data_IF_116433373079
#
_entry.id   IF_116433373079
#
_cell.length_a   1.000
_cell.length_b   1.000
_cell.length_c   1.000
_cell.angle_alpha   90.00
_cell.angle_beta   90.00
_cell.angle_gamma   90.00
#
_symmetry.space_group_name_H-M   'P 1'
#
loop_
_entity.id
_entity.type
_entity.pdbx_description
1 polymer ?
#
# COMPACT_ATOMS: atom_id res chain seq x y z
N UNK A 1 -18.46 12.15 -6.80
CA UNK A 1 -18.29 10.62 -5.90
C UNK A 1 -17.22 9.67 -6.72
N UNK A 2 -16.15 9.99 -6.56
CA UNK A 2 -15.47 8.73 -7.20
C UNK A 2 -14.60 7.90 -6.23
N UNK A 3 -14.88 6.66 -6.06
CA UNK A 3 -14.16 5.91 -5.10
C UNK A 3 -13.11 5.82 -5.01
N UNK A 4 -12.20 6.53 -3.80
CA UNK A 4 -11.13 5.42 -4.22
C UNK A 4 -10.98 4.23 -3.97
N UNK A 5 -10.40 3.73 -4.90
CA UNK A 5 -10.21 2.16 -5.27
C UNK A 5 -9.29 2.10 -4.51
N UNK A 6 -9.50 1.15 -3.10
CA UNK A 6 -8.70 0.68 -2.11
C UNK A 6 -8.47 -0.79 -3.31
N UNK A 7 -7.24 -1.02 -3.65
CA UNK A 7 -6.94 -1.88 -3.97
C UNK A 7 -7.26 -3.33 -3.54
N UNK A 8 -7.74 -4.13 -3.87
CA UNK A 8 -8.44 -5.26 -3.35
C UNK A 8 -7.44 -6.39 -2.96
N UNK A 9 -7.95 -6.73 -2.15
CA UNK A 9 -6.69 -7.96 -1.13
C UNK A 9 -6.62 -8.55 -1.80
N UNK A 10 -7.25 -9.14 -2.74
CA UNK A 10 -6.42 -10.15 -4.19
C UNK A 10 -5.28 -9.19 -4.84
N UNK A 11 -5.12 -7.79 -4.57
CA UNK A 11 -4.09 -7.43 -5.37
C UNK A 11 -2.81 -7.25 -4.39
N UNK A 12 -3.22 -7.06 -3.58
CA UNK A 12 -2.12 -6.75 -1.56
C UNK A 12 -1.43 -8.32 -1.99
N UNK A 13 -1.61 -9.75 -2.06
CA UNK A 13 -1.68 -10.96 -1.94
C UNK A 13 -0.79 -10.97 -3.04
N UNK A 14 -1.35 -10.93 -4.44
CA UNK A 14 -0.86 -10.65 -5.35
C UNK A 14 0.74 -10.04 -5.60
N UNK A 15 0.36 -8.81 -4.77
CA UNK A 15 1.88 -7.75 -5.39
C UNK A 15 2.59 -8.36 -3.73
N UNK A 16 2.87 -8.75 -2.52
CA UNK A 16 3.37 -9.29 -1.84
C UNK A 16 3.96 -10.19 -2.26
N UNK A 17 2.84 -11.14 -3.37
CA UNK A 17 3.59 -12.53 -3.05
C UNK A 17 4.75 -12.71 -3.99
N UNK A 18 4.41 -11.27 -5.35
CA UNK A 18 5.89 -11.07 -6.00
C UNK A 18 6.81 -11.05 -5.13
N UNK A 19 6.63 -9.79 -4.47
CA UNK A 19 7.85 -9.00 -3.80
C UNK A 19 9.04 -10.12 -2.61
N UNK A 20 7.65 -11.06 -2.16
CA UNK A 20 8.33 -12.32 -0.92
C UNK A 20 10.04 -13.04 -1.95
N UNK A 21 9.62 -12.67 -3.31
CA UNK A 21 11.05 -13.38 -4.00
C UNK A 21 12.60 -12.69 -4.12
N UNK A 22 13.29 -12.84 -3.57
CA UNK A 22 14.76 -11.68 -3.85
C UNK A 22 14.88 -11.83 -5.04
N UNK A 23 14.86 -12.90 -6.12
CA UNK A 23 15.22 -12.39 -7.75
C UNK A 23 14.06 -11.68 -8.30
N UNK A 24 12.78 -11.65 -8.29
CA UNK A 24 11.78 -11.08 -8.80
C UNK A 24 11.74 -9.66 -8.51
N UNK A 25 12.17 -9.18 -6.92
CA UNK A 25 12.93 -7.65 -6.46
C UNK A 25 13.78 -7.39 -7.08
N UNK A 26 15.18 -8.42 -7.71
CA UNK A 26 16.07 -7.77 -8.04
C UNK A 26 15.60 -7.33 -9.98
N UNK A 27 14.67 -8.27 -10.31
CA UNK A 27 14.32 -7.91 -11.80
C UNK A 27 13.27 -6.75 -11.66
N UNK A 28 12.84 -6.51 -10.56
CA UNK A 28 11.39 -5.57 -10.56
C UNK A 28 12.70 -4.04 -10.44
N UNK A 29 13.59 -3.89 -9.81
CA UNK A 29 14.37 -3.15 -9.52
C UNK A 29 15.74 -2.53 -10.69
N UNK A 30 15.80 -3.98 -11.72
CA UNK A 30 16.42 -3.64 -13.08
C UNK A 30 15.27 -2.71 -13.86
N UNK A 31 14.29 -3.20 -13.91
CA UNK A 31 13.26 -2.64 -14.79
C UNK A 31 12.49 -1.31 -14.59
N UNK A 32 12.66 -0.69 -13.17
CA UNK A 32 12.53 0.38 -12.78
C UNK A 32 13.59 1.48 -13.41
N UNK A 33 14.38 1.09 -13.47
CA UNK A 33 16.17 1.84 -14.25
C UNK A 33 15.87 1.98 -15.54
N UNK A 34 14.74 1.17 -16.65
CA UNK A 34 13.79 0.96 -17.61
C UNK A 34 14.15 -0.01 -18.32
N UNK A 35 12.89 -0.06 -19.55
CA UNK A 35 12.46 -1.59 -19.98
C UNK A 35 13.96 -2.26 -20.27
N UNK A 36 13.71 -3.87 -20.29
CA UNK A 36 14.94 -4.70 -20.87
C UNK A 36 14.11 -6.01 -21.01
N UNK A 37 15.33 -6.82 -21.38
CA UNK A 37 14.92 -8.23 -21.94
C UNK A 37 15.12 -9.55 -21.55
N UNK A 38 14.99 -10.30 -21.64
CA UNK A 38 15.68 -11.81 -20.52
C UNK A 38 16.70 -12.06 -20.77
N UNK A 39 17.26 -12.22 -21.86
CA UNK A 39 18.82 -12.64 -22.04
C UNK A 39 19.62 -11.50 -20.79
N UNK A 40 19.48 -9.78 -21.13
CA UNK A 40 20.32 -8.74 -20.47
C UNK A 40 20.15 -8.92 -18.97
N UNK A 41 18.87 -9.10 -18.26
CA UNK A 41 18.59 -9.38 -17.47
C UNK A 41 19.41 -10.44 -16.73
N UNK A 42 19.05 -11.75 -17.17
CA UNK A 42 19.98 -12.77 -17.02
C UNK A 42 21.39 -12.74 -16.57
N UNK A 43 21.95 -11.98 -17.64
CA UNK A 43 23.22 -11.44 -17.11
C UNK A 43 23.83 -10.67 -16.70
N UNK A 44 22.80 -9.60 -16.04
CA UNK A 44 23.08 -8.69 -15.16
C UNK A 44 22.85 -9.02 -13.85
N UNK A 45 22.54 -9.75 -13.50
CA UNK A 45 21.62 -11.03 -11.90
C UNK A 45 22.16 -11.73 -12.04
N UNK A 46 22.93 -12.56 -12.79
CA UNK A 46 24.13 -13.72 -12.74
C UNK A 46 23.36 -14.76 -12.40
N UNK A 47 21.92 -14.98 -13.35
CA UNK A 47 21.34 -16.04 -12.99
C UNK A 47 21.12 -16.57 -14.72
N UNK A 48 20.44 -17.96 -14.40
CA UNK A 48 20.23 -18.50 -15.73
C UNK A 48 19.25 -18.07 -16.38
N UNK A 49 19.40 -17.71 -18.19
CA UNK A 49 18.14 -17.24 -18.41
C UNK A 49 16.47 -18.03 -18.66
N UNK A 50 16.94 -19.35 -18.10
CA UNK A 50 15.32 -20.13 -18.43
C UNK A 50 14.76 -19.22 -16.85
N UNK A 51 16.05 -19.36 -15.89
CA UNK A 51 15.29 -19.12 -14.50
C UNK A 51 14.42 -17.06 -14.78
N UNK A 52 15.45 -16.66 -15.27
CA UNK A 52 14.96 -14.91 -15.68
C UNK A 52 13.34 -15.10 -16.26
N UNK A 53 13.85 -16.32 -17.29
CA UNK A 53 11.84 -16.12 -18.36
C UNK A 53 10.97 -16.75 -17.29
N UNK A 54 11.01 -17.41 -16.32
CA UNK A 54 10.14 -18.20 -15.29
C UNK A 54 9.73 -16.76 -14.84
N UNK A 55 10.92 -16.08 -13.81
CA UNK A 55 10.31 -15.22 -12.91
C UNK A 55 9.41 -14.10 -13.63
N UNK A 56 10.15 -13.65 -14.66
CA UNK A 56 9.48 -12.52 -15.63
C UNK A 56 8.00 -12.96 -16.27
N UNK A 57 7.75 -14.16 -16.39
CA UNK A 57 6.08 -15.20 -16.53
C UNK A 57 5.37 -14.38 -15.44
N UNK A 58 6.09 -14.76 -14.08
CA UNK A 58 5.23 -14.93 -13.15
C UNK A 58 5.01 -13.04 -12.88
N UNK A 59 5.69 -12.11 -12.37
CA UNK A 59 5.71 -10.81 -12.70
C UNK A 59 4.13 -10.34 -14.21
N UNK A 60 4.78 -11.05 -15.04
CA UNK A 60 3.83 -10.59 -15.78
C UNK A 60 2.11 -11.11 -16.11
N UNK A 61 2.37 -12.29 -15.42
CA UNK A 61 0.78 -12.81 -15.22
C UNK A 61 -0.07 -12.38 -13.92
N UNK A 62 0.81 -11.52 -12.89
CA UNK A 62 0.78 -10.55 -12.05
C UNK A 62 0.34 -9.09 -12.41
N UNK A 63 0.44 -8.66 -13.48
CA UNK A 63 0.14 -7.86 -14.73
C UNK A 63 0.82 -6.33 -14.35
N UNK A 64 1.97 -6.55 -13.91
CA UNK A 64 3.12 -6.03 -13.21
C UNK A 64 3.86 -5.01 -14.55
N UNK A 65 4.14 -5.86 -15.30
CA UNK A 65 4.89 -5.23 -16.49
C UNK A 65 4.07 -5.79 -17.69
N UNK A 66 4.66 -4.43 -18.74
CA UNK A 66 4.00 -4.62 -20.01
C UNK A 66 4.49 -5.44 -20.99
N UNK A 67 4.17 -5.99 -22.21
CA UNK A 67 5.76 -6.77 -22.74
C UNK A 67 5.32 -6.24 -24.08
N UNK A 68 6.41 -5.76 -24.62
CA UNK A 68 6.48 -5.04 -26.31
C UNK A 68 7.26 -6.37 -26.89
N UNK A 69 6.92 -6.61 -28.38
CA UNK A 69 7.90 -7.11 -28.96
C UNK A 69 8.51 -6.35 -29.96
N UNK A 70 9.94 -6.34 -29.41
CA UNK A 70 11.00 -5.40 -30.64
C UNK A 70 11.88 -6.27 -31.64
N UNK A 71 11.10 -5.74 -32.82
CA UNK A 71 12.19 -5.89 -33.73
C UNK A 71 13.53 -6.43 -33.71
N UNK A 72 14.71 -7.71 -34.37
CA UNK A 72 15.54 -7.30 -34.23
C UNK A 72 16.40 -6.96 -35.47
N UNK A 73 17.57 -6.37 -35.78
CA UNK A 73 17.96 -6.52 -37.04
C UNK A 73 19.28 -7.46 -37.55
N UNK A 74 19.50 -8.00 -36.23
CA UNK A 74 20.87 -8.67 -36.06
C UNK A 74 20.57 -10.18 -35.71
N UNK A 75 18.94 -10.53 -35.27
CA UNK A 75 18.59 -11.81 -34.66
C UNK A 75 17.16 -12.02 -34.75
N UNK A 76 17.23 -12.78 -33.60
CA UNK A 76 15.44 -13.21 -33.39
C UNK A 76 15.04 -11.92 -32.51
N UNK A 77 13.22 -11.88 -32.47
CA UNK A 77 12.75 -10.68 -31.93
C UNK A 77 13.07 -10.86 -30.68
N UNK A 78 12.85 -9.62 -29.48
CA UNK A 78 13.05 -9.49 -28.16
C UNK A 78 11.67 -9.41 -27.12
N UNK A 79 11.52 -9.77 -27.00
CA UNK A 79 10.00 -9.07 -25.76
C UNK A 79 11.27 -8.64 -24.82
N UNK A 80 10.55 -7.06 -24.81
CA UNK A 80 11.19 -6.65 -23.81
C UNK A 80 10.11 -6.23 -22.77
N UNK A 81 10.08 -6.06 -21.50
CA UNK A 81 9.37 -5.77 -20.27
C UNK A 81 9.26 -4.43 -20.05
N UNK A 82 8.45 -3.85 -19.08
CA UNK A 82 8.25 -2.58 -18.71
C UNK A 82 7.50 -2.48 -17.78
N UNK A 83 7.84 -1.65 -16.70
CA UNK A 83 7.20 -1.65 -15.35
C UNK A 83 5.88 -0.89 -16.03
N UNK A 84 4.15 -1.20 -15.80
CA UNK A 84 3.19 -0.44 -16.23
C UNK A 84 2.86 0.12 -14.93
N UNK A 85 2.80 0.29 -13.77
CA UNK A 85 2.29 1.13 -13.60
C UNK A 85 3.27 1.62 -11.96
N UNK A 86 2.62 2.58 -11.25
CA UNK A 86 3.76 2.65 -9.54
C UNK A 86 2.58 1.75 -8.68
N UNK A 87 3.56 1.47 -7.49
CA UNK A 87 3.06 0.41 -6.53
C UNK A 87 3.44 1.11 -5.37
N UNK A 88 2.81 1.25 -4.17
CA UNK A 88 3.36 1.64 -3.11
C UNK A 88 3.01 0.36 -1.96
N UNK A 89 3.34 -0.47 -1.12
CA UNK A 89 3.20 -1.37 -0.90
C UNK A 89 3.66 -1.07 1.02
N UNK A 90 2.99 -1.00 1.88
CA UNK A 90 3.54 -0.73 3.15
C UNK A 90 2.75 -1.71 4.23
N UNK A 91 3.28 -2.17 4.88
CA UNK A 91 2.58 -2.86 6.07
C UNK A 91 3.41 -2.61 7.47
N UNK A 92 2.11 -2.40 8.76
CA UNK A 92 2.74 -1.71 9.81
C UNK A 92 2.39 -2.80 11.08
N UNK A 93 3.06 -3.40 11.99
CA UNK A 93 3.23 -4.10 12.85
C UNK A 93 3.41 -3.93 14.45
N UNK A 94 3.03 -4.15 14.90
CA UNK A 94 3.03 -3.97 16.86
C UNK A 94 1.82 -4.91 17.20
N UNK A 95 2.12 -5.08 19.00
CA UNK A 95 1.35 -5.76 19.50
C UNK A 95 0.08 -5.43 19.34
N UNK A 96 -0.24 -4.32 19.42
CA UNK A 96 -1.75 -3.62 19.11
C UNK A 96 -2.21 -2.71 17.86
N UNK A 97 -0.97 -2.74 16.77
CA UNK A 97 -1.61 -2.82 15.64
C UNK A 97 -0.76 -3.63 14.38
N UNK A 98 -2.14 -3.62 13.50
CA UNK A 98 -1.43 -4.34 12.51
C UNK A 98 -2.28 -3.50 11.28
N UNK A 99 -1.86 -2.96 9.97
CA UNK A 99 -1.66 -1.97 9.33
C UNK A 99 -1.33 -2.58 8.05
N UNK A 100 -2.40 -3.03 6.82
CA UNK A 100 -2.07 -3.42 5.47
C UNK A 100 -2.07 -2.11 4.13
N UNK A 101 -1.26 -1.93 3.38
CA UNK A 101 -1.65 -0.99 2.64
C UNK A 101 -1.47 -0.98 1.07
N UNK A 102 -1.87 -1.18 0.11
CA UNK A 102 -1.35 -1.05 -1.49
C UNK A 102 -2.09 -0.01 -1.55
N UNK A 103 -1.01 1.10 -2.42
CA UNK A 103 -1.67 2.27 -3.13
C UNK A 103 -0.53 1.83 -5.13
N UNK A 104 -2.17 1.79 -5.78
CA UNK A 104 -1.25 1.55 -7.42
C UNK A 104 -2.15 2.92 -8.06
N UNK A 105 -1.47 3.41 -9.07
CA UNK A 105 -2.16 4.33 -9.82
C UNK A 105 -1.15 3.97 -11.24
N UNK A 106 -1.95 4.11 -12.78
CA UNK A 106 -1.44 4.52 -13.97
C UNK A 106 -1.01 5.59 -14.11
N UNK A 107 -2.05 6.79 -13.56
CA UNK A 107 -1.53 8.22 -13.67
C UNK A 107 -1.97 9.43 -12.63
N UNK A 108 -0.85 9.66 -11.96
CA UNK A 108 -1.34 10.68 -11.16
C UNK A 108 -1.98 11.44 -10.70
N UNK A 109 -2.11 11.92 -12.39
CA UNK A 109 -3.17 12.86 -12.45
C UNK A 109 -4.78 13.34 -11.97
N UNK A 110 -4.96 11.62 -11.36
CA UNK A 110 -6.22 11.37 -10.99
C UNK A 110 -5.86 11.46 -9.32
N UNK A 111 -5.30 11.24 -8.50
CA UNK A 111 -4.94 11.87 -7.09
C UNK A 111 -4.84 13.15 -6.76
N UNK A 112 -4.69 14.11 -7.74
CA UNK A 112 -4.20 15.13 -6.85
C UNK A 112 -6.03 15.98 -7.12
N UNK A 113 -5.90 15.88 -5.54
CA UNK A 113 -6.91 17.83 -4.84
C UNK A 113 -5.70 18.62 -5.05
N UNK A 114 -6.15 19.79 -6.02
CA UNK A 114 -5.47 20.88 -5.42
C UNK A 114 -4.54 21.26 -5.20
N UNK A 115 -3.14 20.72 -4.90
CA UNK A 115 -2.41 21.21 -4.27
C UNK A 115 -1.09 22.02 -4.83
N UNK A 116 -1.12 23.51 -4.36
CA UNK A 116 -0.68 24.45 -5.38
C UNK A 116 0.94 24.09 -5.36
N UNK A 117 1.54 23.19 -4.22
CA UNK A 117 2.61 22.93 -4.22
C UNK A 117 3.11 21.70 -5.19
N UNK A 118 2.50 20.67 -5.11
CA UNK A 118 2.50 19.82 -6.05
C UNK A 118 2.23 20.24 -7.90
N UNK A 119 1.49 20.89 -7.84
CA UNK A 119 1.88 21.18 -9.19
C UNK A 119 3.14 22.51 -9.67
N UNK A 120 3.24 22.77 -8.56
CA UNK A 120 4.88 23.73 -9.12
C UNK A 120 5.62 23.18 -8.84
N UNK A 121 5.79 21.74 -8.25
CA UNK A 121 6.74 20.82 -8.59
C UNK A 121 6.62 20.09 -9.82
N UNK A 122 5.65 19.74 -10.71
CA UNK A 122 5.18 18.95 -11.74
C UNK A 122 5.76 20.11 -12.72
N UNK A 123 5.23 21.39 -12.77
CA UNK A 123 4.84 22.65 -13.75
C UNK A 123 6.61 22.43 -13.66
N UNK A 124 7.96 22.69 -12.75
CA UNK A 124 8.98 22.67 -13.52
C UNK A 124 9.47 21.84 -13.56
N UNK A 125 9.25 20.67 -13.69
CA UNK A 125 9.58 19.29 -14.32
C UNK A 125 9.46 19.12 -15.65
N UNK A 126 8.06 19.71 -16.06
CA UNK A 126 7.93 20.54 -17.52
C UNK A 126 8.68 20.96 -18.13
N UNK A 127 8.93 22.23 -17.49
CA UNK A 127 9.83 23.36 -17.77
C UNK A 127 11.01 22.66 -18.84
N UNK A 128 11.49 21.63 -17.51
CA UNK A 128 12.66 21.03 -17.75
C UNK A 128 12.54 20.20 -18.88
N UNK A 129 11.96 19.42 -18.98
CA UNK A 129 11.40 18.41 -20.60
C UNK A 129 11.23 19.62 -21.42
N UNK A 130 10.38 20.44 -21.65
CA UNK A 130 9.92 21.26 -23.15
C UNK A 130 11.31 21.87 -22.91
N UNK A 131 12.37 22.20 -22.41
CA UNK A 131 13.56 23.08 -22.85
C UNK A 131 14.84 22.59 -23.51
N UNK A 132 14.84 20.76 -23.73
CA UNK A 132 15.13 20.02 -24.58
C UNK A 132 16.67 20.52 -23.48
N UNK A 133 16.84 19.52 -22.20
CA UNK A 133 17.91 19.51 -21.47
C UNK A 133 19.07 19.30 -22.53
N UNK A 134 20.55 19.84 -22.51
CA UNK A 134 21.82 19.15 -22.79
C UNK A 134 21.72 17.92 -21.93
N UNK A 135 22.21 16.81 -22.60
CA UNK A 135 22.45 16.01 -21.58
C UNK A 135 23.51 15.75 -20.55
N UNK A 136 24.68 17.36 -20.49
CA UNK A 136 25.48 17.55 -19.37
C UNK A 136 24.88 18.66 -18.56
N UNK A 137 24.02 18.57 -18.36
CA UNK A 137 23.25 19.54 -17.60
C UNK A 137 22.02 18.93 -16.53
N UNK A 138 22.22 17.68 -15.59
CA UNK A 138 20.71 17.34 -15.20
C UNK A 138 21.25 18.02 -13.86
N UNK A 139 21.39 19.16 -13.51
CA UNK A 139 21.72 19.45 -12.19
C UNK A 139 20.30 19.68 -11.62
N UNK A 140 19.76 21.18 -12.49
CA UNK A 140 18.36 20.89 -11.78
C UNK A 140 17.18 19.79 -11.33
N UNK A 141 17.48 19.06 -12.04
CA UNK A 141 16.34 17.81 -11.90
C UNK A 141 16.98 17.00 -10.60
N UNK A 142 18.26 16.99 -10.15
CA UNK A 142 18.67 16.29 -9.48
C UNK A 142 18.48 17.48 -7.55
N UNK A 143 18.36 18.58 -7.50
CA UNK A 143 17.75 19.22 -7.02
C UNK A 143 16.29 19.32 -6.83
N UNK A 144 15.79 19.17 -7.76
CA UNK A 144 13.91 18.51 -7.37
C UNK A 144 13.48 17.58 -6.85
N UNK A 145 14.76 16.15 -7.41
CA UNK A 145 14.80 14.70 -6.62
C UNK A 145 14.95 15.12 -5.32
N UNK A 146 16.21 16.04 -4.60
CA UNK A 146 16.27 15.86 -3.44
C UNK A 146 15.05 16.82 -2.55
N UNK A 147 14.85 17.93 -3.25
CA UNK A 147 13.48 18.14 -2.24
C UNK A 147 12.64 17.78 -2.25
N UNK A 148 11.84 16.44 -3.18
CA UNK A 148 11.28 15.29 -3.19
C UNK A 148 11.66 14.46 -1.71
N UNK A 149 12.90 14.41 -1.98
CA UNK A 149 12.98 13.14 -1.22
C UNK A 149 12.92 13.38 0.37
N UNK A 150 13.82 14.55 0.71
CA UNK A 150 13.72 15.32 1.89
C UNK A 150 11.96 15.21 2.53
N UNK A 151 11.03 15.44 1.45
CA UNK A 151 9.70 15.51 2.04
C UNK A 151 9.13 14.26 1.99
N UNK A 152 9.38 13.27 1.56
CA UNK A 152 9.14 11.70 1.89
C UNK A 152 9.44 11.54 2.92
N UNK A 153 11.18 11.71 3.50
CA UNK A 153 11.62 11.13 4.32
C UNK A 153 10.82 11.89 5.88
N UNK A 154 10.43 13.13 5.62
CA UNK A 154 9.64 14.01 6.86
C UNK A 154 7.92 13.61 6.96
N UNK A 155 7.38 12.98 5.92
CA UNK A 155 6.45 12.26 5.52
C UNK A 155 6.39 10.95 6.32
N UNK A 156 7.08 10.56 6.25
CA UNK A 156 7.77 9.13 6.52
C UNK A 156 7.83 9.05 8.40
N UNK A 157 9.08 9.77 8.54
CA UNK A 157 9.04 10.48 10.30
C UNK A 157 7.86 10.97 11.10
N UNK A 158 6.82 11.59 10.20
CA UNK A 158 5.71 11.95 11.23
C UNK A 158 4.76 10.73 11.38
N UNK A 159 4.68 10.08 9.92
CA UNK A 159 3.80 8.82 10.21
C UNK A 159 3.94 7.79 11.11
N UNK A 160 5.57 7.88 10.89
CA UNK A 160 5.85 6.46 12.20
C UNK A 160 5.70 6.76 13.73
N UNK A 161 5.59 8.76 13.73
CA UNK A 161 5.71 9.04 15.28
C UNK A 161 3.41 9.20 15.80
N UNK A 162 3.14 8.92 14.36
CA UNK A 162 1.29 8.89 14.95
C UNK A 162 1.18 7.71 15.02
N UNK A 163 1.55 6.34 14.20
CA UNK A 163 1.43 5.11 14.03
C UNK A 163 1.91 4.51 15.45
N UNK A 164 3.15 5.50 16.49
CA UNK A 164 3.45 4.74 17.44
C UNK A 164 2.41 5.46 18.91
N UNK A 165 2.37 6.78 18.40
CA UNK A 165 0.95 7.21 19.36
C UNK A 165 -0.51 6.48 19.21
N UNK A 166 -0.54 6.12 17.82
CA UNK A 166 -2.07 5.67 18.00
C UNK A 166 -1.81 4.16 18.89
N UNK A 167 -0.16 3.55 18.73
CA UNK A 167 -0.13 1.69 19.14
C UNK A 167 -0.13 2.10 21.01
N UNK A 168 0.09 3.44 21.45
CA UNK A 168 0.14 3.58 22.61
C UNK A 168 -1.00 3.48 23.36
N UNK A 169 -2.34 4.46 22.38
CA UNK A 169 -3.52 4.83 22.79
C UNK A 169 -4.12 3.35 22.82
N UNK A 170 -4.26 2.67 21.61
CA UNK A 170 -4.56 1.25 21.73
C UNK A 170 -4.47 0.31 22.93
N UNK A 171 -2.85 0.25 23.31
CA UNK A 171 -2.11 -0.12 24.46
C UNK A 171 -2.63 0.00 25.73
N UNK A 172 -2.94 1.55 26.34
CA UNK A 172 -3.52 1.81 27.02
C UNK A 172 -5.24 1.37 26.99
N UNK A 173 -5.94 1.54 26.12
CA UNK A 173 -7.23 0.67 26.03
C UNK A 173 -7.18 -0.75 26.34
N UNK A 174 -6.41 -1.40 26.02
CA UNK A 174 -6.03 -2.71 26.33
C UNK A 174 -6.15 -2.94 27.36
N UNK A 175 -5.05 -2.12 28.51
CA UNK A 175 -4.85 -2.54 29.63
C UNK A 175 -5.86 -2.31 30.52
N UNK A 176 -6.61 -0.87 30.64
CA UNK A 176 -7.91 -0.43 30.96
C UNK A 176 -8.76 -1.71 30.85
N UNK A 177 -8.76 -2.87 29.82
CA UNK A 177 -10.25 -3.71 29.73
C UNK A 177 -9.55 -5.08 30.41
N UNK A 178 -8.23 -5.40 30.91
CA UNK A 178 -7.94 -6.35 31.30
C UNK A 178 -8.63 -7.32 32.16
N UNK A 179 -9.29 -6.58 33.18
CA UNK A 179 -10.74 -7.54 33.99
C UNK A 179 -11.76 -7.64 33.37
N UNK A 180 -12.20 -7.04 32.11
CA UNK A 180 -13.41 -7.27 31.62
C UNK A 180 -13.46 -8.51 30.57
N UNK A 181 -14.66 -9.29 30.63
CA UNK A 181 -14.87 -10.17 29.72
C UNK A 181 -14.36 -10.13 28.25
N UNK A 182 -13.84 -11.92 27.94
CA UNK A 182 -13.27 -11.50 26.88
C UNK A 182 -13.72 -10.85 25.58
N UNK A 183 -15.38 -11.60 25.32
CA UNK A 183 -16.19 -11.24 24.39
C UNK A 183 -16.83 -9.65 24.55
N UNK A 184 -16.71 -8.81 25.78
CA UNK A 184 -17.15 -7.64 26.05
C UNK A 184 -15.74 -6.10 25.55
N UNK A 185 -14.29 -7.29 25.90
CA UNK A 185 -13.10 -7.17 25.52
C UNK A 185 -13.44 -6.74 24.20
N UNK A 186 -13.12 -7.76 23.45
CA UNK A 186 -13.62 -7.52 21.83
C UNK A 186 -14.02 -6.95 21.08
N UNK A 187 -15.12 -6.31 21.77
CA UNK A 187 -15.70 -5.53 21.07
C UNK A 187 -15.27 -4.24 21.23
N UNK A 188 -15.27 -3.70 22.55
CA UNK A 188 -14.71 -2.19 22.94
C UNK A 188 -13.49 -1.96 21.82
N UNK A 189 -12.95 -3.25 21.64
CA UNK A 189 -11.42 -3.05 21.68
C UNK A 189 -11.53 -2.95 19.76
N UNK A 190 -12.36 -3.31 19.52
CA UNK A 190 -12.76 -3.43 17.70
C UNK A 190 -13.71 -1.41 17.53
N UNK A 191 -14.38 -1.22 18.42
CA UNK A 191 -14.73 0.38 18.44
C UNK A 191 -13.91 1.19 18.66
N UNK A 192 -12.25 0.80 19.82
CA UNK A 192 -11.70 1.80 19.73
C UNK A 192 -10.90 2.05 18.69
N UNK A 193 -10.71 0.50 17.80
CA UNK A 193 -9.52 1.06 16.91
C UNK A 193 -10.37 1.23 15.44
N UNK A 194 -11.59 0.93 15.13
CA UNK A 194 -12.23 0.88 13.93
C UNK A 194 -13.26 1.75 14.06
N UNK A 195 -13.78 2.36 15.34
CA UNK A 195 -15.17 3.36 15.47
C UNK A 195 -16.39 2.66 15.37
N UNK A 196 -17.62 3.14 14.95
CA UNK A 196 -18.74 2.63 15.08
C UNK A 196 -18.49 1.63 14.01
N UNK A 197 -19.87 0.37 14.58
CA UNK A 197 -19.45 -0.92 13.96
C UNK A 197 -21.45 -1.68 13.96
N UNK A 198 -21.96 -1.96 13.11
CA UNK A 198 -23.33 -2.59 12.76
C UNK A 198 -22.66 -4.10 13.28
N UNK A 199 -23.62 -4.61 13.78
CA UNK A 199 -24.21 -5.91 14.41
C UNK A 199 -23.55 -6.94 13.70
N UNK A 200 -24.18 -6.97 12.14
CA UNK A 200 -23.45 -7.86 10.80
C UNK A 200 -22.06 -7.91 10.96
N UNK A 201 -21.54 -6.01 11.03
CA UNK A 201 -19.96 -6.33 10.87
C UNK A 201 -18.87 -7.12 12.27
N UNK A 202 -19.78 -6.83 13.12
CA UNK A 202 -19.35 -7.49 14.57
C UNK A 202 -19.52 -8.81 13.89
N UNK A 203 -20.33 -9.35 14.12
CA UNK A 203 -20.64 -10.96 13.60
C UNK A 203 -19.79 -11.48 13.00
N UNK A 204 -19.26 -10.70 11.90
CA UNK A 204 -18.86 -11.35 10.61
C UNK A 204 -16.80 -11.28 11.49
N UNK A 205 -17.09 -10.48 12.01
CA UNK A 205 -15.45 -10.03 12.52
C UNK A 205 -15.02 -10.95 13.47
N UNK A 206 -16.13 -11.36 14.56
CA UNK A 206 -15.66 -11.90 15.35
C UNK A 206 -15.76 -13.72 15.02
N UNK A 207 -16.82 -13.99 14.28
CA UNK A 207 -17.32 -15.17 13.57
C UNK A 207 -18.18 -15.59 14.72
N UNK A 208 -19.02 -15.06 15.09
CA UNK A 208 -20.08 -15.22 16.29
C UNK A 208 -21.64 -14.93 15.19
N UNK A 209 -22.50 -15.28 15.77
CA UNK A 209 -23.62 -15.07 15.15
C UNK A 209 -24.27 -14.19 15.86
N UNK A 210 -24.85 -13.17 15.49
CA UNK A 210 -25.84 -12.02 15.34
C UNK A 210 -26.44 -11.97 16.59
N UNK A 211 -27.01 -13.03 17.17
CA UNK A 211 -27.74 -12.91 17.93
C UNK A 211 -27.36 -12.93 19.67
N UNK A 212 -25.50 -13.53 19.64
CA UNK A 212 -25.13 -13.61 20.32
C UNK A 212 -23.85 -12.29 20.74
N UNK A 213 -23.68 -11.77 19.39
CA UNK A 213 -23.08 -10.38 19.46
C UNK A 213 -24.22 -9.10 20.15
N UNK A 214 -25.60 -9.37 19.46
CA UNK A 214 -26.80 -8.69 20.33
C UNK A 214 -26.54 -9.05 21.93
N UNK A 215 -26.31 -10.06 22.38
CA UNK A 215 -26.37 -10.80 23.89
C UNK A 215 -25.34 -9.59 24.67
N UNK A 216 -24.36 -9.86 24.21
CA UNK A 216 -22.89 -8.67 24.72
C UNK A 216 -23.53 -7.49 23.94
N UNK A 217 -23.55 -6.66 23.54
CA UNK A 217 -23.95 -5.72 23.17
C UNK A 217 -25.05 -5.09 23.89
N UNK A 218 -25.60 -5.79 24.36
CA UNK A 218 -27.17 -5.48 25.15
C UNK A 218 -26.38 -5.32 26.77
N UNK A 219 -25.81 -6.26 27.10
CA UNK A 219 -24.65 -6.14 28.47
C UNK A 219 -23.89 -5.24 28.32
N UNK A 220 -22.58 -4.81 27.76
CA UNK A 220 -22.41 -3.21 27.23
C UNK A 220 -23.11 -2.07 27.34
N UNK A 221 -24.08 -2.07 26.77
CA UNK A 221 -25.20 -1.08 26.92
C UNK A 221 -26.24 -1.23 28.63
N UNK A 222 -26.58 -1.80 29.40
CA UNK A 222 -25.86 -1.87 30.57
C UNK A 222 -25.29 -1.61 31.53
N UNK A 223 -23.84 -1.82 31.33
CA UNK A 223 -22.77 -1.20 31.46
C UNK A 223 -22.66 -0.21 31.33
N UNK A 224 -23.10 0.95 30.83
CA UNK A 224 -23.05 2.12 29.83
C UNK A 224 -21.53 2.67 28.85
N UNK A 225 -21.54 1.46 28.69
CA UNK A 225 -19.77 1.30 27.37
C UNK A 225 -19.80 2.03 26.10
N UNK A 226 -21.53 1.15 26.08
CA UNK A 226 -21.73 1.27 24.31
C UNK A 226 -23.14 1.97 24.45
N UNK A 227 -23.59 2.53 23.18
CA UNK A 227 -25.09 2.75 22.47
C UNK A 227 -25.19 2.01 21.39
N UNK A 228 -26.20 1.32 20.81
CA UNK A 228 -26.59 0.85 19.74
C UNK A 228 -27.59 1.77 19.13
N UNK A 229 -27.27 2.43 18.41
CA UNK A 229 -28.74 3.43 17.51
C UNK A 229 -28.12 3.09 15.84
N UNK A 230 -29.46 2.31 15.44
CA UNK A 230 -29.65 2.79 14.08
C UNK A 230 -29.01 1.54 13.48
N UNK A 231 -28.67 -0.08 14.30
CA UNK A 231 -27.94 -0.74 14.39
C UNK A 231 -26.18 -0.20 14.16
N UNK A 232 -26.27 0.25 14.51
CA UNK A 232 -24.55 0.73 14.60
C UNK A 232 -24.07 1.07 16.47
N UNK A 233 -23.66 0.08 16.61
CA UNK A 233 -22.68 -0.06 17.74
C UNK A 233 -21.70 1.37 17.92
N UNK A 234 -21.88 2.35 18.72
CA UNK A 234 -20.80 3.26 19.40
C UNK A 234 -20.46 2.98 21.21
N UNK A 235 -19.41 3.50 20.94
CA UNK A 235 -18.70 3.76 22.16
C UNK A 235 -19.37 4.71 22.90
N UNK A 236 -19.66 5.10 24.15
CA UNK A 236 -20.19 5.73 25.27
C UNK A 236 -18.96 7.16 25.38
N UNK A 237 -18.83 8.17 24.85
CA UNK A 237 -18.14 9.32 25.50
C UNK A 237 -18.34 9.87 26.58
#
# INVERSE_FOLDING_TARGET
MSGKKKGSRKDFETVIGILGNSVRRDIIKKLSQGPDYTLRLSSELNINQQLAAKHLKVIQDAELVDVVRQKSTLGADKNVFNLNKFYSLQIDFSPSLYNERLISFNNPNHWLQEDDYMENLEEKVKDIEDDRMDVDDVSPLREIVQVIDDELESLEKRRARLLYIRNLALGAAHNALEEVDRQKRQIIQHLVDLGPTSIEALSKAFQLNEEAVNGVVSELEKDDLVKNENNLVHLKC
#
